data_IF_783481723456
#
_entry.id   IF_783481723456
#
_cell.length_a   1.000
_cell.length_b   1.000
_cell.length_c   1.000
_cell.angle_alpha   90.00
_cell.angle_beta   90.00
_cell.angle_gamma   90.00
#
_symmetry.space_group_name_H-M   'P 1'
#
loop_
_entity.id
_entity.type
_entity.pdbx_description
1 polymer ?
#
# COMPACT_ATOMS: atom_id res chain seq x y z
N UNK A 1 25.40 4.53 -20.88
CA UNK A 1 24.13 4.35 -20.19
C UNK A 1 23.86 4.56 -18.89
N UNK A 2 22.72 5.05 -18.42
CA UNK A 2 22.84 5.88 -17.27
C UNK A 2 22.47 4.76 -16.09
N UNK A 3 22.90 5.01 -14.95
CA UNK A 3 23.38 4.30 -13.59
C UNK A 3 21.90 3.74 -13.53
N UNK A 4 20.42 3.92 -13.45
CA UNK A 4 19.56 3.34 -13.71
C UNK A 4 18.95 2.07 -14.13
N UNK A 5 20.05 2.23 -15.51
CA UNK A 5 19.69 0.91 -16.69
C UNK A 5 20.70 -0.10 -16.35
N UNK A 6 22.34 0.27 -15.76
CA UNK A 6 23.33 -0.40 -15.57
C UNK A 6 22.91 -1.77 -14.70
N UNK A 7 22.68 -1.67 -13.17
CA UNK A 7 22.05 -1.55 -12.22
C UNK A 7 20.95 -2.79 -12.50
N UNK A 8 21.27 -4.02 -12.20
CA UNK A 8 20.24 -5.26 -12.33
C UNK A 8 18.87 -5.16 -11.64
N UNK A 9 18.85 -4.52 -10.31
CA UNK A 9 17.44 -3.78 -9.47
C UNK A 9 16.88 -2.44 -10.10
N UNK A 10 18.03 -2.03 -10.55
CA UNK A 10 17.42 -0.48 -10.93
C UNK A 10 17.13 -0.43 -12.34
N UNK A 11 17.27 -1.39 -13.07
CA UNK A 11 16.80 -1.55 -14.38
C UNK A 11 14.99 -2.10 -14.47
N UNK A 12 14.83 -3.06 -13.53
CA UNK A 12 13.29 -3.42 -13.27
C UNK A 12 12.47 -2.07 -13.08
N UNK A 13 12.90 -1.24 -12.19
CA UNK A 13 12.16 -0.19 -11.42
C UNK A 13 12.54 0.76 -12.93
N UNK A 14 13.32 0.73 -14.03
CA UNK A 14 13.28 1.91 -14.93
C UNK A 14 12.10 1.13 -16.05
N UNK A 15 12.39 -0.42 -16.46
CA UNK A 15 11.37 -0.36 -17.49
C UNK A 15 9.88 -0.63 -17.25
N UNK A 16 9.51 -0.54 -15.93
CA UNK A 16 7.97 -0.37 -15.08
C UNK A 16 7.75 0.74 -14.78
N UNK A 17 8.48 1.51 -14.32
CA UNK A 17 7.98 3.05 -13.89
C UNK A 17 8.52 4.20 -14.98
N UNK A 18 9.56 4.38 -14.74
CA UNK A 18 9.91 5.36 -16.04
C UNK A 18 10.15 5.78 -16.89
N UNK A 19 10.78 4.71 -17.59
CA UNK A 19 10.85 4.50 -19.34
C UNK A 19 9.74 3.18 -19.97
N UNK A 20 8.85 3.13 -19.07
CA UNK A 20 7.96 2.47 -19.92
C UNK A 20 7.50 3.10 -20.77
N UNK A 21 6.74 2.75 -22.04
CA UNK A 21 6.00 3.24 -23.57
C UNK A 21 4.98 3.17 -22.92
N UNK A 22 3.99 4.37 -22.89
CA UNK A 22 2.46 4.31 -22.72
C UNK A 22 2.39 5.34 -23.97
N UNK A 23 0.95 4.63 -24.35
CA UNK A 23 0.00 5.07 -25.22
C UNK A 23 -0.12 7.00 -24.81
N UNK A 24 -0.38 8.01 -25.69
CA UNK A 24 -0.37 9.19 -25.59
C UNK A 24 -2.21 9.38 -25.45
N UNK A 25 -2.78 8.59 -25.36
CA UNK A 25 -4.35 8.94 -25.85
C UNK A 25 -4.76 7.99 -24.64
N UNK A 26 -4.52 8.12 -23.10
CA UNK A 26 -4.71 7.00 -22.05
C UNK A 26 -5.98 7.67 -21.58
N UNK A 27 -7.31 7.25 -21.23
CA UNK A 27 -8.21 7.79 -20.24
C UNK A 27 -7.76 7.68 -19.16
N UNK A 28 -8.44 8.51 -18.03
CA UNK A 28 -9.05 7.91 -16.46
C UNK A 28 -9.28 7.13 -16.04
N UNK A 29 -9.25 6.11 -16.45
CA UNK A 29 -9.71 4.65 -15.78
C UNK A 29 -8.29 3.93 -15.93
N UNK A 30 -6.93 4.32 -16.54
CA UNK A 30 -5.93 3.99 -16.62
C UNK A 30 -5.58 4.05 -15.29
N UNK A 31 -5.59 5.16 -14.41
CA UNK A 31 -5.00 5.73 -13.08
C UNK A 31 -5.50 4.60 -11.61
N UNK A 32 -7.02 3.62 -12.19
CA UNK A 32 -7.27 2.66 -11.11
C UNK A 32 -6.24 1.51 -10.75
N UNK A 33 -5.37 1.19 -11.81
CA UNK A 33 -4.22 -0.26 -11.68
C UNK A 33 -3.42 0.89 -9.99
N UNK A 34 -2.87 1.95 -10.08
CA UNK A 34 -2.26 2.69 -9.31
C UNK A 34 -2.68 3.21 -8.08
N UNK A 35 -4.33 3.50 -8.54
CA UNK A 35 -4.77 3.82 -7.40
C UNK A 35 -5.04 2.37 -6.50
N UNK A 36 -5.34 1.35 -6.75
CA UNK A 36 -5.52 -0.08 -6.19
C UNK A 36 -4.11 -0.17 -5.58
N UNK A 37 -2.56 -0.50 -5.96
CA UNK A 37 -1.62 -0.43 -5.54
C UNK A 37 -1.27 0.33 -4.27
N UNK A 38 -1.61 1.48 -4.16
CA UNK A 38 -1.92 2.48 -2.85
C UNK A 38 -2.59 2.04 -2.05
N UNK A 39 -4.20 1.67 -2.50
CA UNK A 39 -4.81 1.01 -1.50
C UNK A 39 -4.09 0.22 -0.46
N UNK A 40 -3.72 -0.97 -1.57
CA UNK A 40 -2.99 -1.98 -0.80
C UNK A 40 -1.84 -1.92 -0.08
N UNK A 41 -1.53 -0.94 0.16
CA UNK A 41 -0.18 -0.09 0.68
C UNK A 41 -0.72 0.59 2.19
N UNK A 42 -2.15 1.21 1.87
CA UNK A 42 -2.18 1.61 3.19
C UNK A 42 -2.88 0.68 3.95
N UNK A 43 -3.79 -0.62 3.39
CA UNK A 43 -4.82 -1.51 3.89
C UNK A 43 -3.43 -2.35 4.65
N UNK A 44 -2.34 -3.02 4.27
CA UNK A 44 -1.11 -3.41 4.77
C UNK A 44 -0.89 -2.43 6.07
N UNK A 45 -0.24 -1.62 5.45
CA UNK A 45 0.08 -0.59 6.93
C UNK A 45 -0.59 -0.24 7.86
N UNK A 46 -1.49 0.10 7.66
CA UNK A 46 -2.45 0.23 8.22
C UNK A 46 -3.19 -0.95 9.66
N UNK A 47 -3.22 -2.03 8.82
CA UNK A 47 -3.71 -3.61 8.93
C UNK A 47 -2.79 -3.97 10.34
N UNK A 48 -1.66 -3.59 9.91
CA UNK A 48 -0.35 -4.30 10.53
C UNK A 48 -0.29 -3.58 11.72
N UNK A 49 -0.71 -2.04 11.58
CA UNK A 49 -1.05 -1.24 13.37
C UNK A 49 -2.13 -1.70 13.96
N UNK A 50 -3.30 -1.91 13.46
CA UNK A 50 -4.12 -1.87 14.06
C UNK A 50 -4.01 -3.75 14.59
N UNK A 51 -3.72 -4.76 13.82
CA UNK A 51 -3.07 -5.74 14.50
C UNK A 51 -2.33 -6.11 16.09
N UNK A 52 -1.48 -4.84 15.99
CA UNK A 52 -0.63 -4.66 17.26
C UNK A 52 -1.81 -4.37 18.46
N UNK A 53 -2.72 -4.28 18.53
CA UNK A 53 -3.61 -3.73 19.22
C UNK A 53 -5.04 -4.43 19.10
N UNK A 54 -5.24 -5.50 18.97
CA UNK A 54 -6.41 -6.27 18.12
C UNK A 54 -7.01 -7.36 19.57
N UNK A 55 -7.33 -8.20 19.75
CA UNK A 55 -7.40 -9.41 20.29
C UNK A 55 -8.38 -10.66 19.45
N UNK A 56 -7.92 -11.40 19.34
CA UNK A 56 -8.52 -12.12 18.55
C UNK A 56 -9.51 -13.16 19.03
N UNK A 57 -10.49 -13.01 20.50
CA UNK A 57 -11.36 -13.91 21.08
C UNK A 57 -12.36 -13.59 20.80
N UNK A 58 -13.49 -14.03 20.91
CA UNK A 58 -14.93 -13.93 20.75
C UNK A 58 -15.75 -13.06 21.90
N UNK A 59 -14.95 -13.14 22.80
CA UNK A 59 -15.34 -12.08 23.96
C UNK A 59 -14.65 -10.76 24.11
N UNK A 60 -13.51 -10.63 23.38
CA UNK A 60 -12.70 -9.66 23.68
C UNK A 60 -12.44 -8.94 21.71
N UNK A 61 -13.49 -9.28 20.68
CA UNK A 61 -12.88 -8.60 19.50
C UNK A 61 -13.52 -7.63 19.90
N UNK A 62 -14.92 -7.33 20.25
CA UNK A 62 -15.31 -6.29 20.20
C UNK A 62 -14.82 -5.31 21.08
N UNK A 63 -14.10 -5.57 22.19
CA UNK A 63 -13.99 -4.74 23.37
C UNK A 63 -12.32 -4.42 22.73
N UNK A 64 -11.48 -5.13 22.37
CA UNK A 64 -10.36 -4.83 21.42
C UNK A 64 -10.77 -3.71 20.46
N UNK A 65 -11.89 -3.73 19.83
CA UNK A 65 -12.00 -2.61 18.62
C UNK A 65 -12.13 -1.14 19.29
N UNK A 66 -13.25 -1.58 20.58
CA UNK A 66 -13.16 0.06 21.57
C UNK A 66 -12.09 0.45 21.86
N UNK A 67 -11.11 -0.47 22.46
CA UNK A 67 -9.71 -0.15 23.05
C UNK A 67 -9.24 0.46 21.83
N UNK A 68 -8.78 0.18 20.75
CA UNK A 68 -8.43 1.10 19.87
C UNK A 68 -8.68 2.42 19.49
N UNK A 69 -10.24 2.61 19.16
CA UNK A 69 -10.90 3.85 18.96
C UNK A 69 -11.09 4.82 20.17
N UNK A 70 -10.74 4.54 21.10
CA UNK A 70 -10.48 5.22 22.75
C UNK A 70 -9.17 5.96 23.31
N UNK A 71 -8.49 4.56 23.55
CA UNK A 71 -7.37 4.45 24.15
C UNK A 71 -6.05 4.52 23.32
N UNK A 72 -6.16 4.06 21.92
CA UNK A 72 -4.61 4.51 21.35
C UNK A 72 -4.81 5.79 20.29
N UNK A 73 -3.59 6.34 20.84
CA UNK A 73 -3.53 7.38 20.43
C UNK A 73 -3.88 7.20 19.04
N UNK A 74 -4.81 7.84 18.19
CA UNK A 74 -4.79 8.24 16.87
C UNK A 74 -5.23 6.73 15.93
N UNK A 75 -5.94 5.91 16.93
CA UNK A 75 -6.43 4.96 16.61
C UNK A 75 -7.84 4.75 15.82
#
# INVERSE_FOLDING_TARGET
>A
MKLLKRNSFLSIVNSYLIDSPQPSNISYMWNFGSLLGFCLVIQIATGVTLAMHYTPTIDLAFISVEHIMRDVNYG
#
